data_IF_079979220757
#
_entry.id   IF_079979220757
#
_cell.length_a   1.000
_cell.length_b   1.000
_cell.length_c   1.000
_cell.angle_alpha   90.00
_cell.angle_beta   90.00
_cell.angle_gamma   90.00
#
_symmetry.space_group_name_H-M   'P 1'
#
loop_
_entity.id
_entity.type
_entity.pdbx_description
1 polymer ?
#
# COMPACT_ATOMS: atom_id res chain seq x y z
N UNK A 1 6.28 -1.06 -7.48
CA UNK A 1 5.01 -0.34 -7.91
C UNK A 1 4.39 0.56 -7.41
N UNK A 2 3.32 1.21 -8.13
CA UNK A 2 2.54 2.07 -7.50
C UNK A 2 1.15 2.14 -7.65
N UNK A 3 0.18 2.14 -6.61
CA UNK A 3 -1.33 1.84 -6.72
C UNK A 3 -1.69 3.66 -6.34
N UNK A 4 -2.86 3.66 -6.87
CA UNK A 4 -3.87 4.91 -6.85
C UNK A 4 -5.22 4.68 -6.47
N UNK A 5 -5.85 5.42 -5.15
CA UNK A 5 -7.57 4.88 -5.05
C UNK A 5 -7.69 6.54 -5.83
N UNK A 6 -9.34 6.16 -6.57
CA UNK A 6 -9.94 7.18 -7.25
C UNK A 6 -11.10 7.53 -6.61
N UNK A 7 -12.05 8.54 -7.44
CA UNK A 7 -12.99 8.68 -6.86
C UNK A 7 -13.20 9.59 -5.88
N UNK A 8 -14.29 9.89 -5.60
CA UNK A 8 -15.26 11.25 -4.12
C UNK A 8 -16.29 11.04 -4.40
N UNK A 9 -16.52 11.05 -2.81
CA UNK A 9 -17.94 10.70 -2.23
C UNK A 9 -19.06 12.13 -3.32
N UNK A 10 -18.82 12.88 -3.65
CA UNK A 10 -19.22 14.10 -4.83
C UNK A 10 -18.25 14.26 -5.47
N UNK A 11 -18.92 14.91 -7.10
CA UNK A 11 -17.90 15.32 -8.07
C UNK A 11 -18.01 17.02 -7.45
N UNK A 12 -16.53 17.12 -6.40
CA UNK A 12 -16.32 18.80 -6.36
C UNK A 12 -15.65 19.09 -7.29
N UNK A 13 -15.27 18.70 -8.62
CA UNK A 13 -14.77 19.41 -9.54
C UNK A 13 -15.47 19.74 -10.70
N UNK A 14 -16.57 19.22 -10.84
CA UNK A 14 -17.83 20.35 -11.55
C UNK A 14 -17.61 21.70 -11.72
N UNK A 15 -17.45 22.41 -12.22
CA UNK A 15 -17.82 24.23 -12.13
C UNK A 15 -18.77 24.17 -12.04
N UNK A 16 -20.20 23.53 -12.73
CA UNK A 16 -21.89 23.99 -12.57
C UNK A 16 -22.18 23.42 -10.90
N UNK A 17 -21.84 22.20 -10.44
CA UNK A 17 -21.96 22.01 -9.24
C UNK A 17 -21.44 22.85 -8.18
N UNK A 18 -20.26 23.14 -8.41
CA UNK A 18 -19.36 24.45 -7.54
C UNK A 18 -19.96 25.90 -7.26
N UNK A 19 -20.54 26.29 -8.25
CA UNK A 19 -21.88 27.23 -8.34
C UNK A 19 -22.86 27.08 -7.66
N UNK A 20 -23.26 26.10 -7.63
CA UNK A 20 -24.58 26.12 -7.12
C UNK A 20 -24.43 25.38 -5.42
N UNK A 21 -23.25 25.06 -5.34
CA UNK A 21 -22.75 24.68 -4.08
C UNK A 21 -22.58 25.87 -3.12
N UNK A 22 -21.75 26.71 -3.71
CA UNK A 22 -21.08 28.23 -2.96
C UNK A 22 -22.39 28.73 -2.03
N UNK A 23 -23.45 29.07 -2.20
CA UNK A 23 -24.67 29.69 -1.30
C UNK A 23 -24.66 28.74 0.31
N UNK A 24 -24.24 27.62 0.03
CA UNK A 24 -24.20 26.97 1.16
C UNK A 24 -23.14 27.15 1.69
N UNK A 25 -21.77 27.10 1.04
CA UNK A 25 -20.81 26.85 2.04
C UNK A 25 -20.20 28.00 2.53
N UNK A 26 -21.05 29.48 1.90
CA UNK A 26 -20.65 30.94 2.79
C UNK A 26 -21.91 30.82 3.75
N UNK A 27 -22.96 29.80 3.84
CA UNK A 27 -23.74 30.13 4.89
C UNK A 27 -23.33 29.11 6.16
N UNK A 28 -22.21 28.29 5.94
CA UNK A 28 -21.35 27.70 6.81
C UNK A 28 -21.84 26.17 6.78
N UNK A 29 -22.06 25.07 5.83
CA UNK A 29 -22.74 23.95 5.55
C UNK A 29 -21.20 23.78 5.11
N UNK A 30 -21.08 22.09 5.92
CA UNK A 30 -20.05 21.46 5.43
C UNK A 30 -19.96 21.32 4.01
N UNK A 31 -18.99 20.36 3.37
CA UNK A 31 -18.89 20.21 2.29
C UNK A 31 -19.40 19.23 1.38
N UNK A 32 -19.87 18.13 2.23
CA UNK A 32 -20.88 17.08 1.60
C UNK A 32 -22.59 17.66 1.57
N UNK A 33 -22.87 18.41 2.36
CA UNK A 33 -23.87 19.23 3.07
C UNK A 33 -24.45 20.05 1.45
N UNK A 34 -23.21 20.48 1.11
CA UNK A 34 -23.20 22.00 0.56
C UNK A 34 -23.37 21.17 -1.17
N UNK A 35 -22.84 19.99 -1.45
CA UNK A 35 -22.62 18.89 -2.73
C UNK A 35 -23.54 17.90 -2.74
N UNK A 36 -24.31 17.99 -1.74
CA UNK A 36 -25.21 17.05 -1.19
C UNK A 36 -25.57 16.17 -2.66
N UNK A 37 -26.43 17.26 -3.44
CA UNK A 37 -27.28 17.22 -5.08
C UNK A 37 -25.93 16.52 -6.32
N UNK A 38 -24.94 17.08 -6.29
CA UNK A 38 -23.72 16.70 -7.01
C UNK A 38 -23.40 14.88 -7.00
N UNK A 39 -23.17 14.37 -8.59
CA UNK A 39 -23.42 12.91 -8.71
C UNK A 39 -22.13 12.63 -7.96
N UNK A 40 -21.87 10.97 -7.55
CA UNK A 40 -20.90 10.55 -7.05
C UNK A 40 -20.00 10.74 -8.39
N UNK A 41 -18.59 10.64 -7.87
CA UNK A 41 -17.95 10.97 -9.01
C UNK A 41 -16.00 9.37 -8.86
N UNK A 42 -17.66 8.58 -9.09
CA UNK A 42 -16.84 7.59 -9.55
C UNK A 42 -15.69 7.18 -10.02
N UNK A 43 -14.61 6.77 -10.05
CA UNK A 43 -13.61 6.45 -11.24
C UNK A 43 -12.68 5.07 -10.83
N UNK A 44 -12.19 4.62 -11.77
CA UNK A 44 -11.29 3.69 -11.85
C UNK A 44 -9.72 3.93 -11.17
N UNK A 45 -10.08 3.02 -9.85
CA UNK A 45 -8.73 2.50 -9.69
C UNK A 45 -7.11 2.33 -10.59
N UNK A 46 -6.10 2.93 -10.46
CA UNK A 46 -4.89 2.60 -10.81
C UNK A 46 -3.68 1.95 -10.43
N UNK A 47 -3.18 0.73 -11.05
CA UNK A 47 -2.06 -0.03 -10.58
C UNK A 47 -0.51 0.36 -12.00
N UNK A 48 0.44 0.78 -11.45
CA UNK A 48 1.54 0.72 -12.21
C UNK A 48 2.61 0.14 -12.40
N UNK A 49 3.28 -1.29 -12.51
CA UNK A 49 3.57 -2.62 -12.23
C UNK A 49 5.61 -1.48 -12.75
N UNK A 50 6.31 -1.84 -12.07
CA UNK A 50 8.07 -1.10 -11.63
C UNK A 50 8.86 -2.10 -13.54
N UNK A 51 9.00 -1.76 -13.56
CA UNK A 51 10.02 -2.01 -14.82
C UNK A 51 10.97 -1.30 -14.88
N UNK A 52 12.45 -2.13 -15.73
CA UNK A 52 14.03 -1.58 -15.84
C UNK A 52 13.25 -0.31 -16.76
N UNK A 53 13.54 1.07 -15.75
CA UNK A 53 13.22 2.27 -16.27
C UNK A 53 11.89 3.00 -16.31
N UNK A 54 11.19 2.20 -15.68
CA UNK A 54 9.77 3.39 -15.74
C UNK A 54 8.94 2.52 -14.60
N UNK A 55 7.59 2.78 -15.41
CA UNK A 55 5.95 1.88 -14.76
C UNK A 55 5.47 1.67 -16.30
N UNK A 56 4.79 0.17 -16.04
CA UNK A 56 3.81 0.38 -16.60
C UNK A 56 2.67 0.16 -16.46
N UNK A 57 1.22 -0.09 -17.10
CA UNK A 57 -0.19 0.25 -16.41
C UNK A 57 -0.15 -1.06 -16.05
N UNK A 58 -0.54 -1.61 -15.20
CA UNK A 58 -1.12 -2.39 -14.42
C UNK A 58 -2.96 -2.99 -14.24
N UNK A 59 -3.39 -1.87 -14.28
CA UNK A 59 -4.57 -1.49 -13.67
C UNK A 59 -5.96 -2.73 -13.80
N UNK A 60 -5.79 -2.84 -15.20
CA UNK A 60 -7.03 -4.18 -15.68
C UNK A 60 -6.48 -5.73 -15.54
N UNK A 61 -5.20 -5.76 -15.61
CA UNK A 61 -4.19 -6.88 -15.12
C UNK A 61 -4.72 -7.34 -13.93
N UNK A 62 -4.53 -5.97 -12.93
CA UNK A 62 -4.46 -6.29 -10.93
C UNK A 62 -5.91 -5.94 -10.90
N UNK A 63 -7.01 -6.04 -11.65
CA UNK A 63 -8.37 -5.94 -11.09
C UNK A 63 -8.79 -4.63 -10.64
N UNK A 64 -7.88 -3.29 -10.76
CA UNK A 64 -7.93 -2.15 -9.93
C UNK A 64 -8.33 -1.38 -11.19
N UNK A 65 -9.06 -1.26 -12.15
CA UNK A 65 -9.73 -0.45 -12.61
C UNK A 65 -11.38 -0.44 -12.88
N UNK A 66 -11.68 -1.22 -11.57
CA UNK A 66 -13.36 -1.23 -11.60
C UNK A 66 -14.05 0.18 -10.98
N UNK A 67 -14.30 0.70 -11.69
CA UNK A 67 -14.92 1.63 -11.09
C UNK A 67 -15.46 2.24 -9.61
N UNK A 68 -15.17 3.45 -9.03
CA UNK A 68 -15.67 3.34 -7.42
C UNK A 68 -15.06 4.41 -7.03
N UNK A 69 -15.40 4.67 -5.60
CA UNK A 69 -15.02 5.45 -5.00
C UNK A 69 -14.17 4.99 -3.30
N UNK A 70 -12.94 4.75 -4.15
CA UNK A 70 -11.85 3.59 -3.48
C UNK A 70 -10.98 4.70 -2.26
N UNK A 71 -11.73 4.36 -0.78
CA UNK A 71 -10.97 5.19 0.31
C UNK A 71 -9.95 5.00 0.91
N UNK A 72 -9.62 3.61 0.87
CA UNK A 72 -8.36 3.10 1.76
C UNK A 72 -8.10 1.57 0.73
N UNK A 73 -6.82 1.35 1.14
CA UNK A 73 -6.31 0.15 0.71
C UNK A 73 -5.20 0.06 1.49
N UNK A 74 -5.24 -1.30 1.81
CA UNK A 74 -3.95 -2.43 2.87
C UNK A 74 -3.50 -3.34 2.18
N UNK A 75 -2.33 -4.01 2.32
CA UNK A 75 -1.37 -5.00 1.91
C UNK A 75 -0.86 -5.88 2.78
N UNK A 76 -1.11 -6.68 2.91
CA UNK A 76 -1.27 -7.69 3.82
C UNK A 76 -0.72 -9.21 3.34
N UNK A 77 -0.21 -10.17 3.39
CA UNK A 77 -0.49 -11.79 3.40
C UNK A 77 -1.33 -12.18 4.50
N UNK A 78 -2.79 -12.58 3.75
CA UNK A 78 -3.68 -12.96 4.11
C UNK A 78 -3.80 -14.04 4.38
N UNK A 79 -2.95 -15.27 3.15
CA UNK A 79 -3.14 -16.44 2.95
C UNK A 79 -1.50 -17.26 3.76
N UNK A 80 -0.79 -16.22 3.97
CA UNK A 80 0.29 -16.67 4.57
C UNK A 80 1.46 -17.62 4.01
N UNK A 81 0.98 -17.27 2.26
CA UNK A 81 2.02 -17.66 1.12
C UNK A 81 3.33 -16.89 1.01
N UNK A 82 3.38 -15.59 1.34
CA UNK A 82 4.93 -15.02 1.29
C UNK A 82 4.80 -14.03 0.54
N UNK A 83 3.69 -13.66 -0.56
CA UNK A 83 3.23 -12.49 -1.02
C UNK A 83 2.15 -11.61 -0.55
N UNK A 84 1.91 -10.52 -1.34
CA UNK A 84 0.92 -9.92 -0.25
C UNK A 84 -0.14 -9.48 -1.36
N UNK A 85 -0.77 -9.44 -0.88
CA UNK A 85 -2.65 -9.34 -1.21
C UNK A 85 -3.36 -8.18 -0.96
N UNK A 86 -3.91 -7.62 -1.65
CA UNK A 86 -4.70 -6.19 -1.58
C UNK A 86 -5.63 -6.03 -1.09
N UNK A 87 -6.19 -5.50 0.53
CA UNK A 87 -7.39 -5.36 0.64
C UNK A 87 -8.22 -3.67 -0.04
N UNK A 88 -9.07 -3.82 -0.35
CA UNK A 88 -9.62 -2.28 -0.98
C UNK A 88 -10.98 -2.21 -0.18
N UNK A 89 -11.20 -0.76 0.12
CA UNK A 89 -12.15 -0.33 0.70
C UNK A 89 -12.75 0.78 -0.20
N UNK A 90 -13.65 0.52 -0.52
CA UNK A 90 -14.78 1.36 -1.42
C UNK A 90 -15.61 1.97 -0.59
N UNK A 91 -16.37 3.08 -1.09
CA UNK A 91 -17.63 4.04 -0.50
C UNK A 91 -18.89 3.40 -0.45
N UNK A 92 -19.48 2.35 0.30
CA UNK A 92 -21.21 2.20 -0.05
C UNK A 92 -20.78 0.81 -0.83
N UNK A 93 -19.94 0.19 -0.97
CA UNK A 93 -19.20 -0.92 -1.88
C UNK A 93 -18.57 -1.79 -0.74
N UNK A 94 -18.44 -3.33 -0.95
CA UNK A 94 -18.52 -3.91 -0.26
C UNK A 94 -16.85 -4.65 -1.10
N UNK A 95 -16.36 -4.89 0.78
CA UNK A 95 -14.90 -5.10 1.06
C UNK A 95 -14.51 -6.31 -0.11
N UNK A 96 -13.32 -5.72 -1.31
CA UNK A 96 -12.28 -6.10 -1.82
C UNK A 96 -11.33 -6.70 -0.98
N UNK A 97 -10.81 -8.45 -1.60
CA UNK A 97 -9.85 -8.78 -1.52
C UNK A 97 -9.21 -8.68 -2.96
N UNK A 98 -8.28 -8.57 -3.24
CA UNK A 98 -7.20 -9.23 -4.37
C UNK A 98 -5.99 -9.67 -4.02
N UNK A 99 -6.20 -11.29 -4.79
CA UNK A 99 -5.11 -11.96 -4.05
C UNK A 99 -4.17 -11.61 -5.03
N UNK A 100 -3.14 -11.65 -5.06
CA UNK A 100 -1.98 -12.09 -5.69
C UNK A 100 -1.73 -13.39 -5.84
N UNK A 101 -1.66 -14.11 -7.20
CA UNK A 101 -1.16 -15.06 -7.33
C UNK A 101 0.24 -15.88 -7.45
N UNK A 102 1.27 -15.06 -6.94
CA UNK A 102 2.47 -14.59 -7.25
C UNK A 102 3.13 -16.39 -7.74
N UNK A 103 4.54 -15.51 -8.51
CA UNK A 103 4.60 -16.59 -9.79
C UNK A 103 5.88 -17.31 -8.96
N UNK A 104 6.56 -16.98 -7.50
CA UNK A 104 7.64 -17.31 -6.83
C UNK A 104 7.23 -16.78 -5.49
N UNK A 105 6.89 -17.92 -4.44
CA UNK A 105 6.19 -17.38 -2.77
C UNK A 105 7.55 -17.00 -2.38
N UNK A 106 8.93 -17.19 -2.48
CA UNK A 106 9.68 -16.75 -1.48
C UNK A 106 10.08 -15.62 -1.29
N UNK A 107 9.62 -15.45 -0.03
CA UNK A 107 9.76 -14.39 1.08
C UNK A 107 10.45 -14.57 2.09
N UNK A 108 10.38 -13.44 3.11
CA UNK A 108 11.20 -12.79 4.43
C UNK A 108 10.27 -12.16 5.14
N UNK A 109 9.62 -12.90 6.38
CA UNK A 109 8.87 -11.87 6.85
C UNK A 109 9.50 -11.76 7.97
N UNK A 110 10.11 -10.03 8.19
CA UNK A 110 10.60 -9.37 8.99
C UNK A 110 9.92 -8.70 9.89
N UNK A 111 9.75 -9.35 11.48
CA UNK A 111 9.32 -8.55 12.45
C UNK A 111 10.13 -8.06 13.22
N UNK A 112 10.27 -6.94 13.49
CA UNK A 112 11.55 -6.20 14.80
C UNK A 112 10.99 -6.26 16.03
N UNK A 113 11.97 -6.16 17.00
CA UNK A 113 11.93 -6.65 18.86
C UNK A 113 12.34 -5.70 18.97
N UNK A 114 12.41 -3.86 18.95
CA UNK A 114 13.04 -3.15 19.79
C UNK A 114 12.64 -3.30 21.25
N UNK A 115 13.90 -2.32 21.68
CA UNK A 115 14.51 -1.85 23.01
C UNK A 115 13.46 -0.56 23.77
N UNK A 116 12.73 -0.43 24.74
CA UNK A 116 12.39 0.60 25.37
C UNK A 116 10.91 0.76 24.94
N UNK A 117 10.68 1.85 24.80
CA UNK A 117 9.40 2.42 23.91
C UNK A 117 9.27 2.15 22.80
N UNK A 118 10.50 1.75 21.58
CA UNK A 118 10.11 1.72 20.56
C UNK A 118 10.25 0.23 20.20
N UNK A 119 8.82 -0.67 20.82
CA UNK A 119 9.12 -2.00 20.51
C UNK A 119 9.21 -2.86 19.57
N UNK A 120 8.21 -2.12 18.54
CA UNK A 120 7.93 -2.23 17.43
C UNK A 120 8.83 -2.20 15.97
N UNK A 121 10.35 -1.22 16.66
CA UNK A 121 10.70 -0.63 15.56
C UNK A 121 11.02 0.44 14.80
N UNK A 122 9.30 1.35 15.13
CA UNK A 122 8.84 2.01 13.82
C UNK A 122 9.92 3.27 13.56
N UNK A 123 10.14 3.11 12.20
CA UNK A 123 11.14 3.91 11.76
C UNK A 123 12.19 3.41 11.00
N UNK A 124 12.32 2.17 11.15
CA UNK A 124 13.77 1.10 11.51
C UNK A 124 13.61 1.08 9.81
N UNK A 125 14.62 1.10 9.10
CA UNK A 125 15.18 1.08 7.53
C UNK A 125 16.08 -0.81 7.70
N UNK A 126 15.28 -1.51 6.76
CA UNK A 126 15.98 -2.45 6.52
C UNK A 126 16.39 -3.05 5.12
N UNK A 127 17.99 -2.97 4.80
CA UNK A 127 18.38 -3.13 3.22
C UNK A 127 18.73 -4.56 2.95
N UNK A 128 18.52 -4.75 1.81
CA UNK A 128 19.09 -6.40 1.51
C UNK A 128 19.08 -6.08 -0.04
N UNK A 129 20.18 -6.74 -0.52
CA UNK A 129 20.39 -7.39 -1.66
C UNK A 129 20.06 -8.79 -2.21
N UNK A 130 19.30 -8.82 -3.24
CA UNK A 130 18.45 -10.00 -3.87
C UNK A 130 18.46 -10.34 -4.94
N UNK A 131 18.02 -11.41 -5.68
CA UNK A 131 17.95 -11.47 -7.25
C UNK A 131 17.05 -10.60 -7.85
N UNK A 132 16.58 -9.79 -6.66
CA UNK A 132 15.59 -9.13 -7.95
C UNK A 132 16.20 -7.41 -7.37
N UNK A 133 17.17 -7.16 -7.09
CA UNK A 133 18.55 -6.27 -6.95
C UNK A 133 18.26 -5.82 -5.50
N UNK A 134 18.58 -4.68 -5.22
CA UNK A 134 18.95 -3.47 -4.12
C UNK A 134 17.12 -3.43 -3.41
N UNK A 135 17.02 -3.45 -1.94
CA UNK A 135 15.28 -3.97 -1.72
C UNK A 135 15.86 -2.39 -0.56
N UNK A 136 15.18 -1.54 -0.14
CA UNK A 136 14.94 -0.86 0.94
C UNK A 136 13.56 -1.09 1.43
N UNK A 137 13.08 -1.29 2.84
CA UNK A 137 12.11 -1.23 3.50
C UNK A 137 12.20 -0.39 4.87
N UNK A 138 10.98 0.21 5.20
CA UNK A 138 10.84 0.77 6.31
C UNK A 138 9.61 0.46 6.94
N UNK A 139 9.76 0.16 8.46
CA UNK A 139 8.94 -0.49 9.65
C UNK A 139 7.92 1.06 9.82
N UNK A 140 6.69 0.83 9.58
CA UNK A 140 5.59 1.69 9.14
C UNK A 140 4.59 1.84 10.12
N UNK A 141 3.84 2.97 10.63
CA UNK A 141 2.88 2.55 11.52
C UNK A 141 1.55 3.42 11.01
N UNK A 142 0.35 2.88 11.40
CA UNK A 142 -0.70 3.83 10.81
C UNK A 142 -1.64 2.95 9.39
N UNK A 143 -0.92 1.91 8.84
CA UNK A 143 -1.44 1.40 7.90
C UNK A 143 -1.43 -0.73 8.12
N UNK A 144 -0.47 -0.51 7.60
CA UNK A 144 -0.27 -1.88 8.02
C UNK A 144 0.55 -3.00 9.35
N UNK A 145 0.28 -3.95 9.36
CA UNK A 145 1.17 -4.43 10.06
C UNK A 145 2.71 -4.12 10.50
N UNK A 146 3.10 -3.59 11.55
CA UNK A 146 4.61 -3.61 11.10
C UNK A 146 5.41 -4.76 11.16
N UNK A 147 5.92 -5.06 9.55
CA UNK A 147 6.10 -6.33 9.36
C UNK A 147 6.88 -6.03 7.97
N UNK A 148 8.19 -6.18 7.87
CA UNK A 148 8.49 -6.13 6.43
C UNK A 148 8.35 -7.21 5.78
N UNK A 149 7.63 -7.04 4.62
CA UNK A 149 7.92 -8.49 3.52
C UNK A 149 9.37 -8.02 2.36
N UNK A 150 9.82 -9.11 2.57
CA UNK A 150 11.63 -9.11 1.69
C UNK A 150 10.77 -9.97 0.40
N UNK A 151 10.58 -9.92 -0.50
CA UNK A 151 10.73 -10.83 -1.80
C UNK A 151 12.15 -11.03 -2.28
N UNK A 152 12.39 -12.57 -2.28
CA UNK A 152 13.88 -13.01 -2.71
C UNK A 152 13.84 -14.12 -4.52
N UNK A 153 12.39 -13.87 -4.53
CA UNK A 153 12.26 -14.19 -6.10
C UNK A 153 12.91 -15.90 -6.22
N UNK A 154 13.46 -16.43 -7.10
CA UNK A 154 14.39 -17.41 -6.98
C UNK A 154 14.97 -17.97 -6.04
N UNK A 155 15.66 -16.94 -4.71
CA UNK A 155 16.62 -17.27 -4.00
C UNK A 155 16.02 -18.17 -2.55
N UNK A 156 16.70 -19.06 -2.47
CA UNK A 156 16.32 -20.01 -1.01
C UNK A 156 16.55 -19.65 0.09
N UNK A 157 17.92 -18.17 -0.06
CA UNK A 157 17.95 -17.52 1.11
C UNK A 157 18.30 -16.23 0.98
N UNK A 158 18.26 -15.29 2.26
CA UNK A 158 19.08 -14.23 2.08
C UNK A 158 20.57 -14.22 2.65
N UNK A 159 21.78 -13.66 1.89
CA UNK A 159 23.09 -13.39 2.04
C UNK A 159 23.36 -12.49 3.70
N UNK A 160 22.39 -11.82 3.54
CA UNK A 160 22.20 -10.85 4.39
C UNK A 160 21.26 -9.54 4.07
N UNK A 161 21.15 -9.29 5.55
CA UNK A 161 20.30 -7.82 5.87
C UNK A 161 20.73 -6.92 6.88
N UNK A 162 20.91 -5.64 6.34
CA UNK A 162 21.46 -4.75 7.39
C UNK A 162 19.65 -3.96 7.89
N UNK A 163 19.78 -3.53 9.24
CA UNK A 163 19.22 -3.53 10.12
C UNK A 163 19.41 -2.11 10.63
N UNK A 164 19.25 -0.59 10.37
CA UNK A 164 19.35 0.50 10.75
C UNK A 164 18.06 0.88 11.94
N UNK A 165 18.45 1.21 12.93
CA UNK A 165 17.20 1.39 13.79
C UNK A 165 16.93 3.20 14.14
N UNK A 166 15.74 3.11 14.78
CA UNK A 166 15.92 4.66 14.45
C UNK A 166 17.13 5.48 15.44
N UNK A 167 17.42 5.15 16.38
CA UNK A 167 18.24 5.28 17.61
C UNK A 167 19.54 5.43 16.47
N UNK A 168 19.54 4.99 15.24
CA UNK A 168 21.34 4.55 14.66
C UNK A 168 21.73 3.53 14.83
N UNK A 169 21.44 2.71 15.74
CA UNK A 169 22.10 1.66 15.94
C UNK A 169 21.86 0.90 14.46
N UNK A 170 22.83 -0.23 14.45
CA UNK A 170 23.07 -1.06 13.06
C UNK A 170 23.28 -2.85 13.87
N UNK A 171 22.49 -3.29 13.26
CA UNK A 171 22.23 -5.13 13.26
C UNK A 171 22.33 -5.46 11.55
N UNK A 172 23.01 -6.53 12.09
CA UNK A 172 23.49 -7.22 10.65
C UNK A 172 22.90 -8.94 11.17
N UNK A 173 22.19 -9.46 10.18
CA UNK A 173 21.76 -10.94 10.04
C UNK A 173 22.12 -11.53 8.82
N UNK A 174 22.59 -12.79 8.82
CA UNK A 174 23.10 -13.01 7.60
C UNK A 174 22.23 -14.64 7.41
N UNK A 175 22.60 -15.37 6.22
CA UNK A 175 21.80 -16.63 5.73
C UNK A 175 20.61 -16.78 6.56
N UNK A 176 19.79 -15.98 6.39
CA UNK A 176 18.23 -15.99 6.52
C UNK A 176 17.72 -17.21 5.63
N UNK A 177 17.00 -18.65 5.77
CA UNK A 177 16.46 -19.09 5.01
C UNK A 177 15.10 -18.29 4.27
N UNK A 178 14.76 -18.50 3.50
CA UNK A 178 13.48 -18.23 2.41
C UNK A 178 12.35 -18.80 3.54
N UNK A 179 11.33 -18.37 3.01
CA UNK A 179 9.49 -18.28 3.71
C UNK A 179 9.74 -18.82 5.52
N UNK A 180 10.68 -17.91 5.91
CA UNK A 180 10.61 -17.52 7.56
C UNK A 180 10.39 -16.55 8.19
#
# INVERSE_FOLDING_TARGET
>A
DLLALAGAPRDFLHADHTAQAAPALRAGANLLAAYAGAPVLAQPGRAWRGEAGGFADASVDWGLDAPGVNLAMAAADLDRDGDLDLIEIGLGAPARVLANAGTDPRGILVRLRGTGWNTFGIGARLEFAGAAGQQVRWIAAGGSEPIAHLGLGKAESLAKLDVVWPSGARQELRDLPANH
#
